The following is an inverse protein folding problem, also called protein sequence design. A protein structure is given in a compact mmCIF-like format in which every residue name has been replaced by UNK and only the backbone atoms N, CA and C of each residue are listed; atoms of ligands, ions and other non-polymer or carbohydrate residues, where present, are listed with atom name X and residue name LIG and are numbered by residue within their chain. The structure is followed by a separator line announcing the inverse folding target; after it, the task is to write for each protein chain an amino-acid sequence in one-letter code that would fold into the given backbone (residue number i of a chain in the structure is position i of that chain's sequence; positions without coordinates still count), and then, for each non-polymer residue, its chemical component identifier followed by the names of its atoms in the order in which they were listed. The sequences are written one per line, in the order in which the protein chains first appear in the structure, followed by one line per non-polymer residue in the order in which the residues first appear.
data_IF_626966676084
#
_entry.id   IF_626966676084
#
_cell.length_a   1.000
_cell.length_b   1.000
_cell.length_c   1.000
_cell.angle_alpha   90.00
_cell.angle_beta   90.00
_cell.angle_gamma   90.00
#
_symmetry.space_group_name_H-M   'P 1'
#
loop_
_entity.id
_entity.type
_entity.pdbx_description
1 polymer ?
#
# COMPACT_ATOMS: atom_id res chain seq x y z
N UNK A 1 -8.96 17.49 0.87
CA UNK A 1 -8.21 17.49 2.45
C UNK A 1 -7.65 16.40 2.46
N UNK A 2 -6.23 16.23 3.28
CA UNK A 2 -5.55 14.77 3.45
C UNK A 2 -5.95 14.48 5.05
N UNK A 3 -6.43 12.95 4.93
CA UNK A 3 -6.46 12.60 6.00
C UNK A 3 -5.80 11.65 6.35
N UNK A 4 -4.89 11.13 7.55
CA UNK A 4 -4.53 10.29 8.32
C UNK A 4 -4.75 9.49 9.27
N UNK A 5 -4.45 7.83 8.93
CA UNK A 5 -4.42 6.86 10.37
C UNK A 5 -3.59 6.39 10.25
N UNK A 6 -3.69 5.78 11.61
CA UNK A 6 -2.34 4.97 12.30
C UNK A 6 -2.97 4.00 13.28
N UNK A 7 -2.73 2.67 12.48
CA UNK A 7 -3.07 1.46 13.50
C UNK A 7 -1.84 0.61 13.97
N UNK A 8 -1.81 0.80 15.24
CA UNK A 8 -0.22 0.58 15.80
C UNK A 8 -0.86 -0.30 17.29
N UNK A 9 -1.80 -0.32 17.40
CA UNK A 9 -2.60 -1.32 18.64
C UNK A 9 -3.55 -1.88 18.13
N UNK A 10 -4.26 -2.94 19.46
CA UNK A 10 -5.57 -3.43 18.89
C UNK A 10 -5.83 -5.07 17.90
N UNK A 11 -4.34 -5.25 17.71
CA UNK A 11 -3.87 -6.47 16.72
C UNK A 11 -2.84 -7.64 16.96
N UNK A 12 -3.00 -8.75 16.91
CA UNK A 12 -1.71 -9.37 17.21
C UNK A 12 -0.65 -8.94 15.95
N UNK A 13 -0.98 -8.34 14.46
CA UNK A 13 0.30 -7.87 14.22
C UNK A 13 -0.35 -6.95 13.00
N UNK A 14 0.57 -5.97 12.42
CA UNK A 14 -0.80 -4.38 11.96
C UNK A 14 -0.98 -4.25 10.90
N UNK A 15 0.57 -5.15 10.11
CA UNK A 15 0.33 -5.19 8.82
C UNK A 15 -0.47 -6.30 7.56
N UNK A 16 -1.14 -6.77 8.43
CA UNK A 16 -1.69 -7.35 7.83
C UNK A 16 -3.03 -7.04 7.01
N UNK A 17 -3.19 -7.15 5.61
CA UNK A 17 -4.37 -6.13 5.39
C UNK A 17 -5.59 -7.18 4.71
N UNK A 18 -5.80 -7.99 5.13
CA UNK A 18 -7.20 -8.67 4.85
C UNK A 18 -8.01 -8.26 5.74
N UNK A 19 -7.68 -8.28 6.80
CA UNK A 19 -9.09 -7.82 7.83
C UNK A 19 -8.86 -6.13 7.45
N UNK A 20 -8.14 -5.34 7.31
CA UNK A 20 -8.50 -4.53 6.81
C UNK A 20 -9.49 -3.90 5.67
N UNK A 21 -8.95 -4.95 4.30
CA UNK A 21 -10.23 -4.88 2.89
C UNK A 21 -11.22 -5.43 3.23
N UNK A 22 -11.25 -6.67 4.40
CA UNK A 22 -12.77 -7.03 4.96
C UNK A 22 -13.57 -6.16 5.67
N UNK A 23 -12.92 -5.32 6.48
CA UNK A 23 -13.91 -4.17 7.49
C UNK A 23 -14.31 -3.32 6.57
N UNK A 24 -13.57 -2.65 5.30
CA UNK A 24 -13.88 -1.10 4.71
C UNK A 24 -14.33 -1.60 3.81
N UNK A 25 -15.16 -2.90 3.46
CA UNK A 25 -15.76 -2.83 1.97
C UNK A 25 -15.06 -3.54 0.79
N UNK A 26 -13.80 -3.97 0.83
CA UNK A 26 -12.93 -4.29 0.01
C UNK A 26 -12.64 -3.05 -0.68
N UNK A 27 -12.10 -1.80 -0.46
CA UNK A 27 -12.39 -0.31 -1.17
C UNK A 27 -10.86 -0.70 -2.16
N UNK A 28 -9.83 -1.32 -1.75
CA UNK A 28 -8.68 -1.84 -2.41
C UNK A 28 -9.43 -2.25 -3.57
N UNK A 29 -10.65 -2.71 -4.31
CA UNK A 29 -10.79 -2.92 -5.45
C UNK A 29 -11.35 -2.09 -6.76
N UNK A 30 -11.50 -0.67 -6.19
CA UNK A 30 -11.69 0.70 -6.51
C UNK A 30 -10.58 1.20 -7.38
N UNK A 31 -9.30 0.88 -6.79
CA UNK A 31 -8.06 1.43 -7.17
C UNK A 31 -7.07 0.33 -8.13
N UNK A 32 -5.88 0.98 -8.89
CA UNK A 32 -4.81 0.06 -9.78
C UNK A 32 -3.81 0.39 -7.99
N UNK A 33 -2.94 -0.51 -7.99
CA UNK A 33 -1.92 -0.39 -7.00
C UNK A 33 -0.38 -0.10 -7.73
N UNK A 34 0.25 1.18 -7.38
CA UNK A 34 1.88 1.07 -7.66
C UNK A 34 2.24 0.60 -5.70
N UNK A 35 2.98 -0.42 -5.93
CA UNK A 35 3.36 -1.22 -4.39
C UNK A 35 5.26 -0.84 -4.58
N UNK A 36 5.40 -0.18 -3.56
CA UNK A 36 7.18 0.10 -3.63
C UNK A 36 7.87 0.26 -2.73
N UNK A 37 9.09 0.32 -2.65
CA UNK A 37 9.80 0.12 -1.29
C UNK A 37 9.71 -1.73 -0.18
N UNK A 38 9.19 -2.67 -1.14
CA UNK A 38 8.41 -3.40 -0.67
C UNK A 38 9.29 -4.58 -0.55
N UNK A 39 9.39 -4.50 0.91
CA UNK A 39 9.86 -6.08 1.96
C UNK A 39 9.17 -6.84 2.66
N UNK A 40 8.67 -7.64 2.22
CA UNK A 40 7.69 -8.51 2.53
C UNK A 40 7.98 -10.16 2.31
N UNK A 41 6.81 -10.77 3.13
CA UNK A 41 7.29 -12.62 3.81
C UNK A 41 6.42 -13.41 3.15
N UNK A 42 6.04 -12.92 1.87
CA UNK A 42 4.66 -13.75 1.93
C UNK A 42 5.47 -15.46 1.38
N UNK A 43 4.43 -16.81 1.89
CA UNK A 43 4.83 -17.83 2.02
C UNK A 43 4.27 -18.48 0.48
N UNK A 44 3.42 -18.29 0.19
CA UNK A 44 3.07 -18.40 -1.52
C UNK A 44 4.05 -18.48 -2.45
N UNK A 45 4.52 -19.48 -2.91
CA UNK A 45 4.80 -19.05 -4.38
C UNK A 45 4.56 -18.11 -5.53
N UNK A 46 5.81 -17.45 -5.65
CA UNK A 46 5.58 -16.53 -7.14
C UNK A 46 5.02 -15.20 -6.06
N UNK A 47 4.21 -15.07 -5.07
CA UNK A 47 3.89 -13.70 -4.50
C UNK A 47 4.48 -12.73 -4.39
N UNK A 48 6.12 -12.81 -3.84
CA UNK A 48 6.85 -11.79 -3.64
C UNK A 48 7.41 -11.31 -5.18
N UNK A 49 7.47 -11.92 -6.01
CA UNK A 49 8.21 -11.71 -7.26
C UNK A 49 6.60 -11.31 -8.03
N UNK A 50 5.71 -11.14 -7.92
CA UNK A 50 4.56 -10.81 -8.25
C UNK A 50 4.30 -8.91 -7.78
N UNK A 51 4.20 -9.10 -6.15
CA UNK A 51 4.19 -7.70 -5.68
C UNK A 51 5.27 -6.92 -5.51
N UNK A 52 7.06 -7.29 -6.32
CA UNK A 52 8.14 -6.87 -6.58
C UNK A 52 8.58 -6.70 -7.94
N UNK A 53 7.87 -7.34 -8.61
CA UNK A 53 8.04 -7.62 -10.16
C UNK A 53 9.80 -7.70 -10.09
N UNK A 54 10.46 -7.84 -9.55
CA UNK A 54 11.87 -7.47 -9.79
C UNK A 54 12.44 -6.24 -10.58
N UNK A 55 11.82 -5.40 -10.12
CA UNK A 55 12.16 -3.83 -11.19
C UNK A 55 11.88 -2.85 -9.90
N UNK A 56 11.63 -3.28 -8.41
CA UNK A 56 11.72 -1.96 -7.76
C UNK A 56 10.57 -1.34 -7.27
N UNK A 57 9.66 -2.11 -8.31
CA UNK A 57 7.65 -1.64 -8.17
C UNK A 57 7.04 -2.70 -8.69
N UNK A 58 5.75 -3.04 -7.76
CA UNK A 58 4.80 -3.61 -8.85
C UNK A 58 3.68 -2.64 -8.59
N UNK A 59 3.12 -2.68 -9.96
CA UNK A 59 1.69 -2.28 -10.77
C UNK A 59 0.74 -3.26 -10.75
N UNK A 60 -0.43 -3.17 -10.07
CA UNK A 60 -1.64 -4.27 -10.09
C UNK A 60 -2.76 -4.16 -9.99
N UNK A 61 -3.34 -5.01 -10.66
CA UNK A 61 -4.86 -4.08 -9.86
C UNK A 61 -5.54 -4.28 -8.72
N UNK A 62 -6.95 -3.68 -8.29
CA UNK A 62 -7.31 -4.27 -6.58
C UNK A 62 -7.53 -5.20 -6.39
N UNK A 63 -8.86 -6.18 -7.92
CA UNK A 63 -8.99 -7.32 -7.55
C UNK A 63 -7.75 -8.20 -7.38
N UNK A 64 -6.46 -8.59 -8.31
CA UNK A 64 -5.33 -9.13 -8.14
C UNK A 64 -4.66 -8.60 -6.60
N UNK A 65 -4.44 -7.65 -6.39
CA UNK A 65 -4.17 -7.46 -4.39
C UNK A 65 -4.97 -8.05 -3.73
N UNK A 66 -6.23 -7.75 -3.63
CA UNK A 66 -7.68 -9.12 -2.87
C UNK A 66 -7.05 -10.66 -3.32
N UNK A 67 -6.93 -10.94 -4.26
CA UNK A 67 -6.61 -12.22 -4.08
C UNK A 67 -5.37 -12.64 -3.72
N UNK A 68 -4.29 -12.08 -3.84
CA UNK A 68 -2.81 -12.27 -3.12
C UNK A 68 -3.22 -12.59 -2.12
N UNK A 69 -3.61 -11.29 -0.78
CA UNK A 69 -3.83 -11.15 0.46
C UNK A 69 -5.15 -12.38 0.88
N UNK A 70 -5.78 -12.80 -0.21
CA UNK A 70 -6.90 -13.47 0.21
C UNK A 70 -5.99 -14.53 0.36
N UNK A 71 -5.06 -15.72 -0.81
CA UNK A 71 -4.75 -16.90 -0.44
C UNK A 71 -3.45 -16.75 -0.11
N UNK A 72 -2.75 -15.65 0.66
CA UNK A 72 -1.47 -15.60 1.74
C UNK A 72 -1.66 -13.65 1.79
N UNK A 73 -2.47 -14.19 3.66
CA UNK A 73 -2.42 -13.01 4.05
C UNK A 73 -0.64 -13.28 4.91
N UNK A 74 0.50 -12.16 4.30
CA UNK A 74 1.76 -11.97 4.95
C UNK A 74 1.53 -10.72 6.08
N UNK A 75 3.11 -10.72 7.21
CA UNK A 75 3.18 -9.79 6.90
C UNK A 75 3.97 -8.50 5.91
N UNK A 76 3.87 -7.39 5.45
CA UNK A 76 4.25 -6.63 5.25
C UNK A 76 5.69 -5.84 6.25
N UNK A 77 7.04 -5.64 5.88
CA UNK A 77 7.95 -5.23 6.87
C UNK A 77 7.77 -3.95 6.08
N UNK A 78 8.62 -3.46 5.20
CA UNK A 78 8.39 -1.90 4.12
C UNK A 78 7.26 -2.39 3.27
N UNK A 79 6.61 -1.34 3.07
CA UNK A 79 6.08 -0.81 1.79
C UNK A 79 5.34 0.40 1.48
N UNK A 80 4.63 0.97 0.23
CA UNK A 80 4.25 2.07 0.15
C UNK A 80 3.05 1.51 -0.90
N UNK A 81 2.06 1.21 -0.48
CA UNK A 81 0.79 0.88 -1.61
C UNK A 81 0.16 2.32 -1.92
N UNK A 82 0.16 2.64 -2.87
CA UNK A 82 -0.58 3.98 -3.51
C UNK A 82 -1.48 3.57 -4.56
N UNK A 83 -2.75 3.75 -4.18
CA UNK A 83 -3.74 3.62 -4.69
C UNK A 83 -4.34 4.68 -5.95
N UNK A 84 -4.69 4.37 -7.18
CA UNK A 84 -5.00 5.28 -7.94
C UNK A 84 -6.33 5.41 -8.84
N UNK A 85 -7.03 5.97 -9.52
CA UNK A 85 -8.38 5.70 -10.31
C UNK A 85 -7.91 5.15 -11.03
N UNK A 86 -8.74 3.81 -11.26
CA UNK A 86 -8.71 3.17 -12.55
C UNK A 86 -8.70 4.05 -14.07
N UNK A 87 -8.91 5.15 -14.30
CA UNK A 87 -8.24 5.84 -15.39
C UNK A 87 -7.40 5.93 -15.28
N UNK A 88 -6.13 6.24 -14.71
CA UNK A 88 -5.16 6.36 -14.60
C UNK A 88 -4.05 4.72 -15.29
N UNK A 89 -3.52 5.88 -16.42
CA UNK A 89 -2.46 4.93 -17.30
C UNK A 89 -1.05 4.79 -15.99
N UNK A 90 -0.46 3.57 -16.44
CA UNK A 90 0.44 2.82 -15.94
C UNK A 90 1.65 3.78 -16.19
N UNK A 91 2.09 3.86 -17.56
CA UNK A 91 3.18 4.98 -18.26
C UNK A 91 2.70 6.25 -17.59
N UNK A 92 1.96 7.02 -17.54
CA UNK A 92 1.73 8.46 -16.78
C UNK A 92 2.01 7.90 -15.05
N UNK A 93 1.95 7.07 -14.56
CA UNK A 93 1.94 7.12 -12.96
C UNK A 93 3.58 6.86 -12.49
N UNK A 94 4.37 6.23 -13.92
CA UNK A 94 6.06 5.90 -13.90
C UNK A 94 6.76 7.12 -14.35
N UNK A 95 5.72 8.44 -14.60
CA UNK A 95 7.02 9.82 -14.55
C UNK A 95 6.93 10.36 -13.16
N UNK A 96 6.74 10.13 -12.23
CA UNK A 96 7.04 10.81 -10.79
C UNK A 96 8.01 9.54 -10.22
N UNK A 97 8.56 10.31 -8.91
CA UNK A 97 9.32 9.50 -8.18
C UNK A 97 8.37 8.38 -7.29
N UNK A 98 9.16 7.74 -7.07
CA UNK A 98 8.66 6.20 -6.11
C UNK A 98 8.21 6.38 -4.74
N UNK A 99 7.20 6.52 -3.80
CA UNK A 99 6.87 6.42 -2.70
C UNK A 99 7.83 5.63 -2.02
N UNK A 100 8.33 5.86 -0.73
CA UNK A 100 9.16 4.66 0.03
C UNK A 100 8.75 4.72 1.26
N UNK A 101 8.66 4.01 1.91
CA UNK A 101 8.68 3.53 3.46
C UNK A 101 9.91 4.04 4.61
N UNK A 102 10.94 3.34 4.21
CA UNK A 102 11.90 3.52 5.22
C UNK A 102 12.83 4.01 5.20
N UNK A 103 12.65 5.31 6.27
CA UNK A 103 13.75 6.63 6.55
C UNK A 103 12.71 7.95 5.91
N UNK A 104 11.09 7.90 5.51
CA UNK A 104 10.34 8.65 4.92
C UNK A 104 10.16 9.80 6.62
N UNK A 105 10.17 10.70 6.72
CA UNK A 105 10.44 12.07 7.96
C UNK A 105 8.87 12.69 7.40
N UNK A 106 8.13 12.03 6.25
CA UNK A 106 7.20 13.13 6.07
C UNK A 106 5.58 12.41 7.06
N UNK A 107 6.00 10.96 7.23
CA UNK A 107 4.50 10.77 7.74
C UNK A 107 4.48 11.34 9.20
N UNK A 108 5.39 11.22 9.93
CA UNK A 108 5.77 12.04 11.55
C UNK A 108 5.58 13.29 11.62
N UNK A 109 5.32 14.12 10.24
CA UNK A 109 4.48 15.75 10.64
C UNK A 109 3.64 15.86 10.88
N UNK A 110 3.09 17.35 11.58
CA UNK A 110 1.82 17.64 11.81
C UNK A 110 1.12 18.39 10.50
N UNK A 111 1.72 18.01 9.02
CA UNK A 111 1.05 18.32 7.87
C UNK A 111 1.55 17.08 7.08
N UNK A 112 0.39 15.90 6.72
CA UNK A 112 0.96 14.44 6.71
C UNK A 112 0.15 14.42 4.67
N UNK A 113 1.74 13.80 4.31
CA UNK A 113 0.81 14.30 2.43
C UNK A 113 1.15 13.27 1.86
N UNK A 114 0.18 12.81 0.68
CA UNK A 114 0.03 11.41 -0.24
C UNK A 114 1.51 11.47 -0.81
N UNK A 115 2.44 10.91 -0.65
CA UNK A 115 3.74 10.95 -1.71
C UNK A 115 3.29 10.91 -2.88
N UNK A 116 2.99 9.94 -3.92
CA UNK A 116 2.78 10.25 -5.16
C UNK A 116 1.88 11.45 -5.45
N UNK A 117 2.05 12.03 -6.27
CA UNK A 117 1.35 13.21 -6.34
C UNK A 117 -0.56 12.79 -6.96
N UNK A 118 -0.51 11.86 -7.71
CA UNK A 118 -1.42 11.40 -8.62
C UNK A 118 -2.38 10.38 -7.31
N UNK A 119 -1.76 9.70 -6.49
CA UNK A 119 -2.36 8.55 -6.18
C UNK A 119 -3.33 9.34 -4.89
N UNK A 120 -4.71 8.42 -4.92
CA UNK A 120 -5.90 9.27 -3.94
C UNK A 120 -5.67 8.80 -2.59
N UNK A 121 -5.16 7.28 -2.67
CA UNK A 121 -4.47 6.68 -1.05
C UNK A 121 -3.23 6.26 -1.37
N UNK A 122 -2.85 6.31 -0.21
CA UNK A 122 -1.37 5.26 -0.17
C UNK A 122 -1.85 4.34 1.60
N UNK A 123 -1.27 3.27 1.35
CA UNK A 123 -1.17 2.24 2.57
C UNK A 123 0.41 2.36 2.67
N UNK A 124 0.80 2.29 4.02
CA UNK A 124 1.92 2.12 4.10
C UNK A 124 2.54 1.47 5.22
N UNK A 125 3.14 0.27 4.92
CA UNK A 125 3.46 -0.44 6.16
C UNK A 125 5.02 -0.33 6.96
N UNK A 126 4.93 -0.31 7.97
CA UNK A 126 6.16 0.62 8.53
C UNK A 126 6.41 -0.86 9.22
N UNK A 127 8.09 -1.16 9.24
CA UNK A 127 8.54 -1.96 10.20
C UNK A 127 7.95 -3.31 10.63
N UNK A 128 6.81 -3.82 10.32
CA UNK A 128 5.81 -4.52 10.47
C UNK A 128 4.80 -4.31 12.00
N UNK A 129 5.17 -3.05 12.21
CA UNK A 129 4.96 -2.72 13.70
C UNK A 129 3.52 -1.72 13.34
N UNK A 130 3.44 -1.10 12.70
CA UNK A 130 2.04 0.00 12.45
C UNK A 130 1.66 0.16 10.70
N UNK A 131 0.72 0.03 10.54
CA UNK A 131 0.53 0.68 9.39
C UNK A 131 -0.12 1.51 9.50
N UNK A 132 0.16 2.89 8.18
CA UNK A 132 -0.81 3.95 8.27
C UNK A 132 -1.30 4.03 6.96
N UNK A 133 -2.85 4.84 6.86
CA UNK A 133 -3.63 5.00 5.86
C UNK A 133 -3.81 6.69 5.49
N UNK A 134 -3.36 6.96 4.37
CA UNK A 134 -3.09 8.33 4.08
C UNK A 134 -4.27 8.86 2.83
N UNK A 135 -5.02 9.57 2.86
CA UNK A 135 -6.60 9.55 1.83
C UNK A 135 -6.70 11.16 1.83
N UNK A 136 -6.89 11.27 0.45
CA UNK A 136 -7.68 12.25 -0.17
C UNK A 136 -9.22 12.34 0.10
N UNK A 137 -9.83 13.13 1.37
CA UNK A 137 -11.18 12.98 1.49
C UNK A 137 -11.89 13.10 0.05
N UNK A 138 -13.21 13.09 -0.58
CA UNK A 138 -13.46 12.78 -1.38
C UNK A 138 -14.79 13.49 -0.65
#
# INVERSE_FOLDING_TARGET
MITGAILYKGEQGYTYLKKIFQLMNHFQKDYNWLITDCEAYPKKEGHYERITQGKGYAWISGEELTNIIKKDDFQWHFAVLSGFDKCFDKSEILKYEFPYADGYGGFWQKDIIIQHPLACIEIVAWDSGLTLMISKIM
#
